data_IF_131596229531
#
_entry.id   IF_131596229531
#
_cell.length_a   1.000
_cell.length_b   1.000
_cell.length_c   1.000
_cell.angle_alpha   90.00
_cell.angle_beta   90.00
_cell.angle_gamma   90.00
#
_symmetry.space_group_name_H-M   'P 1'
#
loop_
_entity.id
_entity.type
_entity.pdbx_description
1 polymer ?
#
# COMPACT_ATOMS: atom_id res chain seq x y z
N UNK A 1 -20.48 -11.02 4.70
CA UNK A 1 -20.04 -10.07 3.91
C UNK A 1 -19.75 -9.28 5.17
N UNK A 2 -18.15 -7.90 5.30
CA UNK A 2 -18.31 -7.11 6.22
C UNK A 2 -19.10 -6.00 5.67
N UNK A 3 -19.63 -5.50 6.62
CA UNK A 3 -20.32 -4.14 6.38
C UNK A 3 -20.31 -3.14 6.20
N UNK A 4 -20.54 -2.66 5.30
CA UNK A 4 -19.99 -1.36 4.40
C UNK A 4 -18.28 -1.35 4.21
N UNK A 5 -17.89 -2.78 3.77
CA UNK A 5 -16.80 -2.59 3.16
C UNK A 5 -17.37 -2.31 1.50
N UNK A 6 -16.18 -1.39 1.13
CA UNK A 6 -16.07 -0.63 -0.55
C UNK A 6 -15.25 -0.68 -1.19
N UNK A 7 -15.70 -0.83 -2.03
CA UNK A 7 -14.30 -1.10 -3.67
C UNK A 7 -13.34 -0.37 -3.72
N UNK A 8 -11.98 -0.74 -3.42
CA UNK A 8 -10.32 -0.02 -3.25
C UNK A 8 -10.64 0.29 -1.62
N UNK A 9 -11.44 -0.57 -1.08
CA UNK A 9 -10.91 -0.23 0.66
C UNK A 9 -9.75 -1.69 0.71
N UNK A 10 -9.48 -1.61 2.60
CA UNK A 10 -8.27 -2.53 2.75
C UNK A 10 -9.10 -3.14 4.35
N UNK A 11 -8.86 -4.42 4.47
CA UNK A 11 -8.58 -5.19 5.61
C UNK A 11 -7.57 -5.36 6.44
N UNK A 12 -7.81 -5.29 7.73
CA UNK A 12 -7.04 -6.10 8.47
C UNK A 12 -6.89 -7.44 9.00
N UNK A 13 -6.45 -8.46 8.10
CA UNK A 13 -6.78 -9.61 8.00
C UNK A 13 -5.36 -10.45 9.29
N UNK A 14 -5.90 -10.78 10.52
CA UNK A 14 -5.03 -11.50 11.62
C UNK A 14 -5.33 -13.01 11.66
N UNK A 15 -4.32 -13.92 11.35
CA UNK A 15 -3.76 -15.37 11.89
C UNK A 15 -3.24 -15.29 12.78
N UNK A 16 -3.00 -16.59 12.85
CA UNK A 16 -2.50 -17.12 14.38
C UNK A 16 -1.49 -18.17 13.66
N UNK A 17 0.00 -17.92 13.96
CA UNK A 17 0.86 -18.79 13.53
C UNK A 17 1.83 -19.00 15.19
N UNK A 18 2.12 -20.24 14.94
CA UNK A 18 2.89 -20.79 16.09
C UNK A 18 2.61 -19.78 17.81
N UNK A 19 1.07 -19.73 17.68
CA UNK A 19 0.96 -19.46 19.20
C UNK A 19 0.54 -17.75 19.27
N UNK A 20 1.32 -17.08 17.78
CA UNK A 20 1.28 -15.81 17.98
C UNK A 20 0.21 -14.99 16.86
N UNK A 21 -0.82 -13.80 17.16
CA UNK A 21 -1.40 -13.81 16.41
C UNK A 21 -0.79 -12.30 15.37
N UNK A 22 -0.46 -12.60 14.19
CA UNK A 22 -0.17 -11.43 13.09
C UNK A 22 -0.97 -10.91 12.39
N UNK A 23 -1.04 -10.13 11.59
CA UNK A 23 -2.04 -8.91 11.52
C UNK A 23 -1.40 -8.77 9.83
N UNK A 24 -1.77 -8.60 8.80
CA UNK A 24 -1.67 -7.69 7.43
C UNK A 24 -2.97 -7.15 7.36
N UNK A 25 -2.37 -6.47 5.89
CA UNK A 25 -3.27 -5.21 5.38
C UNK A 25 -3.76 -5.80 3.50
N UNK A 26 -5.16 -6.41 3.26
CA UNK A 26 -5.42 -6.80 2.20
C UNK A 26 -6.04 -6.10 1.42
N UNK A 27 -6.44 -5.71 -0.19
CA UNK A 27 -7.53 -5.17 -0.59
C UNK A 27 -8.33 -6.43 -1.02
N UNK A 28 -9.58 -6.67 -0.30
CA UNK A 28 -10.37 -7.61 -0.98
C UNK A 28 -11.30 -7.32 -1.95
N UNK A 29 -11.96 -8.41 -2.70
CA UNK A 29 -13.13 -8.16 -3.69
C UNK A 29 -13.83 -9.06 -3.43
N UNK A 30 -15.03 -8.74 -3.33
CA UNK A 30 -16.60 -9.54 -3.60
C UNK A 30 -16.93 -10.23 -4.19
N UNK A 31 -16.80 -11.75 -4.18
CA UNK A 31 -17.14 -12.58 -4.84
C UNK A 31 -18.88 -12.42 -5.12
N UNK A 32 -19.50 -13.02 -6.64
CA UNK A 32 -21.24 -13.00 -6.70
C UNK A 32 -21.38 -13.68 -5.75
N UNK A 33 -21.08 -14.67 -5.25
CA UNK A 33 -21.79 -15.64 -3.74
C UNK A 33 -21.67 -14.90 -2.62
N UNK A 34 -21.28 -13.30 -2.28
CA UNK A 34 -20.59 -12.80 -1.37
C UNK A 34 -19.67 -12.69 -0.71
N UNK A 35 -19.00 -13.85 -0.81
CA UNK A 35 -17.70 -13.80 -0.38
C UNK A 35 -16.79 -13.12 -0.57
N UNK A 36 -15.38 -13.20 0.24
CA UNK A 36 -14.81 -12.05 0.21
C UNK A 36 -13.49 -13.34 -0.33
N UNK A 37 -12.94 -12.56 -1.72
CA UNK A 37 -11.55 -12.85 -1.84
C UNK A 37 -10.50 -12.29 -1.52
N UNK A 38 -8.76 -12.44 -1.49
CA UNK A 38 -7.95 -11.74 -1.20
C UNK A 38 -6.92 -12.49 -2.08
N UNK A 39 -6.06 -11.61 -2.84
CA UNK A 39 -4.72 -12.23 -3.60
C UNK A 39 -3.75 -11.88 -2.96
N UNK A 40 -2.78 -12.56 -2.38
CA UNK A 40 -1.50 -12.62 -1.77
C UNK A 40 -0.31 -12.82 -2.28
N UNK A 41 0.55 -12.46 -2.67
CA UNK A 41 2.47 -12.53 -3.34
C UNK A 41 2.74 -12.89 -1.86
N UNK A 42 3.00 -14.30 -1.99
CA UNK A 42 4.28 -14.51 -1.28
C UNK A 42 5.73 -13.58 -1.34
N UNK A 43 6.31 -13.32 -0.30
CA UNK A 43 7.15 -12.84 -0.14
C UNK A 43 8.40 -13.47 0.56
N UNK A 44 9.32 -13.08 0.42
CA UNK A 44 10.68 -13.99 0.96
C UNK A 44 10.92 -13.68 2.45
N UNK A 45 10.77 -14.58 3.30
CA UNK A 45 10.91 -13.86 4.98
C UNK A 45 9.36 -13.49 5.10
N UNK A 46 8.70 -13.13 4.66
CA UNK A 46 7.17 -12.97 4.50
C UNK A 46 6.11 -14.01 5.78
N UNK A 47 6.11 -14.00 7.33
CA UNK A 47 5.28 -15.01 7.80
C UNK A 47 4.01 -14.97 7.19
N UNK A 48 3.16 -13.91 7.25
CA UNK A 48 1.74 -13.99 6.96
C UNK A 48 1.36 -14.18 5.00
N UNK A 49 2.14 -13.74 4.98
CA UNK A 49 1.97 -13.93 3.18
C UNK A 49 2.49 -15.56 3.05
N UNK A 50 3.51 -16.19 3.16
CA UNK A 50 3.90 -17.60 3.12
C UNK A 50 2.68 -18.47 3.75
N UNK A 51 2.37 -18.37 5.22
CA UNK A 51 1.21 -19.04 5.28
C UNK A 51 -0.20 -19.48 4.73
N UNK A 52 -0.33 -17.72 4.37
CA UNK A 52 -1.73 -18.05 3.64
C UNK A 52 -1.63 -18.47 1.96
N UNK A 53 -0.71 -18.16 1.58
CA UNK A 53 -0.30 -18.83 0.34
C UNK A 53 -0.23 -20.17 0.45
N UNK A 54 0.42 -20.82 1.20
CA UNK A 54 1.27 -22.31 1.10
C UNK A 54 0.38 -23.11 2.47
N UNK A 55 -0.05 -22.79 3.02
CA UNK A 55 0.30 -23.66 4.59
C UNK A 55 -1.14 -23.38 5.30
N UNK A 56 -2.02 -22.46 5.15
CA UNK A 56 -3.65 -22.23 5.12
C UNK A 56 -4.51 -23.36 4.82
N UNK A 57 -4.97 -24.36 5.60
CA UNK A 57 -5.72 -25.42 5.22
C UNK A 57 -7.25 -24.79 5.02
N UNK A 58 -8.06 -25.21 4.75
CA UNK A 58 -9.85 -24.82 4.63
C UNK A 58 -9.97 -25.22 6.27
N UNK A 59 -10.61 -23.80 6.29
CA UNK A 59 -11.23 -24.36 8.27
C UNK A 59 -10.50 -23.41 8.81
N UNK A 60 -9.23 -22.81 8.33
CA UNK A 60 -7.98 -21.70 8.96
C UNK A 60 -8.92 -20.56 9.21
N UNK A 61 -8.95 -20.17 10.70
CA UNK A 61 -10.00 -19.03 11.36
C UNK A 61 -8.73 -17.73 11.11
N UNK A 62 -9.35 -16.66 10.79
CA UNK A 62 -8.92 -15.79 10.59
C UNK A 62 -9.74 -14.38 11.22
N UNK A 63 -9.01 -13.81 11.28
CA UNK A 63 -9.74 -12.23 11.86
C UNK A 63 -9.71 -11.22 11.62
N UNK A 64 -10.43 -10.68 11.13
CA UNK A 64 -11.09 -9.36 9.92
C UNK A 64 -11.47 -8.48 10.81
N UNK A 65 -10.87 -6.86 10.85
CA UNK A 65 -10.99 -6.03 11.07
C UNK A 65 -12.01 -5.18 10.42
N UNK A 66 -12.98 -4.11 10.46
CA UNK A 66 -13.48 -2.95 9.76
C UNK A 66 -12.57 -2.70 8.67
N UNK A 67 -13.51 -2.41 7.44
CA UNK A 67 -12.80 -2.05 6.36
C UNK A 67 -12.02 -0.86 6.43
N UNK A 68 -11.06 -0.34 5.54
CA UNK A 68 -11.00 1.17 5.41
C UNK A 68 -9.68 1.71 4.68
N UNK A 69 -9.39 2.59 4.60
CA UNK A 69 -9.05 3.43 3.05
C UNK A 69 -9.99 4.58 2.23
N UNK A 70 -9.11 5.41 1.69
CA UNK A 70 -9.56 6.43 1.08
C UNK A 70 -9.55 6.40 -0.56
N UNK A 71 -9.49 5.20 -1.09
CA UNK A 71 -8.92 4.99 -2.31
C UNK A 71 -10.55 4.12 -2.57
N UNK A 72 -11.34 5.42 -3.08
CA UNK A 72 -12.91 5.33 -3.67
C UNK A 72 -12.92 5.85 -5.05
N UNK A 73 -13.95 5.06 -5.42
CA UNK A 73 -14.58 5.40 -6.84
C UNK A 73 -15.24 6.83 -6.35
N UNK A 74 -14.51 7.69 -7.09
CA UNK A 74 -15.82 9.38 -7.51
C UNK A 74 -16.95 9.02 -7.03
N UNK A 75 -17.68 10.09 -6.09
CA UNK A 75 -19.08 10.02 -6.48
C UNK A 75 -19.52 10.37 -7.49
N UNK A 76 -19.09 11.65 -8.06
CA UNK A 76 -19.59 12.22 -9.80
C UNK A 76 -18.66 11.57 -10.80
N UNK A 77 -19.46 10.73 -12.14
CA UNK A 77 -18.42 10.19 -12.35
C UNK A 77 -17.72 11.05 -13.21
N UNK A 78 -16.29 10.50 -13.22
CA UNK A 78 -15.15 11.24 -13.35
C UNK A 78 -13.85 10.26 -14.23
N UNK A 79 -13.31 11.02 -15.29
CA UNK A 79 -12.10 9.91 -16.08
C UNK A 79 -11.23 9.82 -15.02
N UNK A 80 -10.76 7.79 -14.91
CA UNK A 80 -10.08 7.57 -14.18
C UNK A 80 -8.82 7.30 -14.75
N UNK A 81 -7.28 7.30 -14.20
CA UNK A 81 -6.17 6.85 -14.63
C UNK A 81 -5.98 6.09 -13.10
N UNK A 82 -5.94 4.55 -13.53
CA UNK A 82 -5.01 3.77 -12.40
C UNK A 82 -4.17 3.27 -12.55
N UNK A 83 -2.99 3.55 -11.70
CA UNK A 83 -1.60 3.05 -11.97
C UNK A 83 -1.93 2.16 -10.80
N UNK A 84 -1.46 0.53 -11.15
CA UNK A 84 -1.02 -0.37 -10.75
C UNK A 84 0.67 -1.31 -10.54
N UNK A 85 1.06 -1.36 -9.50
CA UNK A 85 2.20 -2.39 -9.38
C UNK A 85 2.33 -3.62 -8.76
N UNK A 86 2.58 -4.99 -9.38
CA UNK A 86 2.56 -6.24 -8.99
C UNK A 86 1.38 -6.07 -8.07
N UNK A 87 1.38 -6.68 -6.48
CA UNK A 87 0.35 -6.64 -5.87
C UNK A 87 -0.14 -5.66 -5.91
N UNK A 88 -0.26 -4.03 -6.06
CA UNK A 88 -1.19 -3.09 -6.28
C UNK A 88 -2.20 -3.00 -7.25
N UNK A 89 -2.17 -4.04 -8.23
CA UNK A 89 -3.27 -4.18 -8.58
C UNK A 89 -4.81 -4.97 -7.86
N UNK A 90 -4.39 -5.30 -7.00
CA UNK A 90 -5.39 -5.75 -6.29
C UNK A 90 -7.20 -4.50 -6.02
N UNK A 91 -6.70 -3.77 -5.05
CA UNK A 91 -7.60 -2.51 -4.96
C UNK A 91 -8.45 -2.44 -6.58
N UNK A 92 -7.19 -1.73 -7.29
CA UNK A 92 -7.55 -1.51 -8.85
C UNK A 92 -8.86 -2.38 -9.37
N UNK A 93 -8.62 -3.61 -9.32
CA UNK A 93 -9.86 -5.17 -9.68
C UNK A 93 -11.07 -4.04 -9.12
N UNK A 94 -11.21 -4.61 -7.95
CA UNK A 94 -12.07 -3.84 -6.82
C UNK A 94 -12.81 -3.09 -7.15
N UNK A 95 -12.25 -1.55 -7.64
CA UNK A 95 -12.80 -0.69 -8.49
C UNK A 95 -12.82 -0.99 -9.75
N UNK A 96 -12.52 -1.63 -10.35
CA UNK A 96 -12.89 -1.85 -11.64
C UNK A 96 -14.42 -2.77 -11.70
N UNK A 97 -14.55 -3.63 -10.99
CA UNK A 97 -15.40 -4.29 -10.90
C UNK A 97 -16.80 -3.92 -10.34
N UNK A 98 -16.52 -2.71 -9.81
CA UNK A 98 -17.57 -1.65 -9.33
C UNK A 98 -18.21 -0.74 -10.33
N UNK A 99 -16.72 0.14 -10.87
CA UNK A 99 -17.27 0.26 -11.41
C UNK A 99 -17.69 -0.08 -13.23
N UNK A 100 -17.64 -1.41 -13.38
CA UNK A 100 -18.45 -2.29 -14.19
C UNK A 100 -19.60 -2.65 -14.01
N UNK A 101 -19.94 -3.07 -12.52
CA UNK A 101 -21.14 -3.14 -12.30
C UNK A 101 -22.10 -1.71 -12.38
N UNK A 102 -21.74 -0.92 -12.40
CA UNK A 102 -22.65 0.50 -12.37
C UNK A 102 -22.55 0.86 -14.13
N UNK A 103 -22.12 -0.29 -15.28
CA UNK A 103 -22.17 0.45 -16.77
C UNK A 103 -20.93 1.08 -16.88
N UNK A 104 -19.80 1.21 -16.25
CA UNK A 104 -18.63 1.81 -16.22
C UNK A 104 -18.81 3.80 -17.21
N UNK A 105 -19.76 3.83 -16.54
CA UNK A 105 -20.17 5.42 -16.64
C UNK A 105 -18.97 6.40 -16.95
N UNK A 106 -18.04 5.83 -16.62
CA UNK A 106 -16.32 7.06 -17.00
C UNK A 106 -15.30 6.54 -17.89
N UNK A 107 -14.80 6.92 -18.41
CA UNK A 107 -13.00 6.71 -19.15
C UNK A 107 -12.68 6.04 -17.89
N UNK A 108 -11.99 4.56 -18.14
CA UNK A 108 -11.37 4.25 -17.19
C UNK A 108 -9.60 3.85 -18.01
N UNK A 109 -8.73 4.45 -17.94
CA UNK A 109 -7.45 4.09 -18.21
C UNK A 109 -6.32 3.08 -17.13
N UNK A 110 -6.49 1.84 -16.92
CA UNK A 110 -5.23 0.93 -15.98
C UNK A 110 -4.25 0.66 -17.20
N UNK A 111 -2.99 1.33 -16.22
CA UNK A 111 -1.98 0.86 -16.52
C UNK A 111 -1.01 -0.04 -15.74
N UNK A 112 -1.13 -1.14 -16.26
CA UNK A 112 -0.51 -2.13 -14.98
C UNK A 112 0.96 -2.64 -15.04
N UNK A 113 1.87 -2.52 -13.82
CA UNK A 113 3.14 -2.57 -14.20
C UNK A 113 3.92 -4.03 -13.35
N UNK A 114 4.87 -5.11 -14.50
CA UNK A 114 4.98 -6.35 -14.02
C UNK A 114 6.51 -6.07 -14.30
N UNK A 115 6.99 -7.13 -13.29
CA UNK A 115 8.83 -7.44 -13.91
C UNK A 115 8.71 -8.31 -15.53
N UNK A 116 7.56 -9.56 -15.27
CA UNK A 116 7.57 -10.65 -16.58
C UNK A 116 6.14 -10.78 -15.91
N UNK A 117 5.58 -11.03 -17.54
CA UNK A 117 4.22 -11.20 -17.62
C UNK A 117 3.84 -12.12 -16.88
N UNK A 118 4.33 -13.14 -16.18
CA UNK A 118 3.80 -14.17 -15.55
C UNK A 118 3.55 -14.01 -14.01
N UNK A 119 4.21 -12.86 -13.61
CA UNK A 119 3.72 -11.87 -12.31
C UNK A 119 2.33 -11.47 -12.39
N UNK A 120 1.95 -11.08 -13.47
CA UNK A 120 0.24 -10.33 -13.89
C UNK A 120 -0.71 -11.25 -13.27
N UNK A 121 -1.64 -10.73 -12.41
CA UNK A 121 -2.72 -11.16 -11.85
C UNK A 121 -3.65 -10.86 -12.88
N UNK A 122 -5.12 -11.47 -13.05
CA UNK A 122 -6.49 -11.11 -13.76
C UNK A 122 -6.26 -10.35 -15.33
N UNK A 123 -5.15 -10.73 -15.56
CA UNK A 123 -4.98 -10.64 -16.65
C UNK A 123 -6.58 -10.99 -17.97
N UNK A 124 -6.82 -11.83 -17.44
CA UNK A 124 -8.00 -13.12 -18.66
C UNK A 124 -9.19 -11.72 -18.42
N UNK A 125 -8.71 -11.92 -16.95
CA UNK A 125 -10.37 -11.28 -16.46
C UNK A 125 -10.39 -9.56 -16.89
N UNK A 126 -9.33 -8.72 -16.90
CA UNK A 126 -9.29 -7.32 -17.68
C UNK A 126 -9.46 -7.61 -18.93
N UNK A 127 -9.27 -8.31 -19.79
CA UNK A 127 -9.49 -8.36 -21.19
C UNK A 127 -10.88 -8.59 -21.60
N UNK A 128 -11.47 -9.61 -20.65
CA UNK A 128 -13.02 -9.92 -20.81
C UNK A 128 -13.61 -8.44 -20.63
N UNK A 129 -13.45 -7.70 -19.40
CA UNK A 129 -13.60 -6.45 -18.82
C UNK A 129 -14.09 -5.30 -19.96
N UNK A 130 -12.41 -5.18 -20.45
CA UNK A 130 -12.09 -4.38 -21.87
C UNK A 130 -12.99 -4.64 -22.73
N UNK A 131 -13.36 -5.94 -23.18
CA UNK A 131 -14.09 -6.17 -24.12
C UNK A 131 -15.37 -6.01 -24.18
N UNK A 132 -16.00 -5.82 -22.78
CA UNK A 132 -16.89 -5.40 -22.46
C UNK A 132 -17.80 -4.24 -22.05
N UNK A 133 -17.15 -3.50 -21.97
CA UNK A 133 -16.93 -2.09 -21.51
C UNK A 133 -15.44 -1.08 -22.38
N UNK A 134 -16.48 -0.60 -23.83
CA UNK A 134 -15.54 0.38 -24.82
C UNK A 134 -14.60 1.40 -24.01
N UNK A 135 -15.22 1.93 -23.04
CA UNK A 135 -14.58 2.91 -21.52
C UNK A 135 -13.55 2.53 -20.99
N UNK A 136 -13.25 1.12 -20.87
CA UNK A 136 -11.66 0.79 -20.27
C UNK A 136 -11.30 0.22 -21.51
N UNK A 137 -9.90 1.12 -21.23
CA UNK A 137 -8.50 0.51 -21.76
C UNK A 137 -7.22 -0.31 -20.44
N UNK A 138 -6.85 -1.40 -20.68
CA UNK A 138 -6.40 -2.03 -19.96
C UNK A 138 -4.42 -1.75 -20.77
N UNK A 139 -3.40 -2.04 -20.28
CA UNK A 139 -2.42 -1.97 -20.63
C UNK A 139 -1.44 -2.45 -19.69
N UNK A 140 -1.49 -3.76 -20.07
CA UNK A 140 -0.01 -4.70 -19.23
C UNK A 140 1.13 -4.17 -19.55
N UNK A 141 2.50 -3.75 -18.69
CA UNK A 141 3.65 -3.06 -19.23
C UNK A 141 4.67 -4.13 -18.22
N UNK A 142 5.37 -4.22 -18.86
CA UNK A 142 6.63 -5.76 -18.43
C UNK A 142 8.06 -4.81 -18.41
N UNK A 143 8.84 -4.76 -17.54
CA UNK A 143 9.46 -4.23 -17.00
C UNK A 143 10.81 -4.62 -16.64
N UNK A 144 10.89 -6.20 -17.51
CA UNK A 144 11.77 -6.84 -17.27
C UNK A 144 12.17 -8.19 -18.49
N UNK A 145 11.00 -8.01 -19.55
CA UNK A 145 10.78 -8.50 -20.35
C UNK A 145 10.39 -8.57 -21.75
N UNK A 146 10.81 -9.07 -22.63
CA UNK A 146 10.91 -8.81 -24.43
C UNK A 146 11.79 -7.66 -24.93
N UNK A 147 12.17 -7.53 -26.30
CA UNK A 147 13.01 -7.10 -26.51
C UNK A 147 12.95 -5.58 -26.38
N UNK A 148 11.99 -5.11 -26.08
CA UNK A 148 12.14 -3.26 -25.11
C UNK A 148 11.16 -3.52 -24.37
N UNK A 149 11.56 -3.26 -23.01
CA UNK A 149 10.63 -3.79 -21.87
C UNK A 149 10.61 -2.19 -21.47
N UNK A 150 9.52 -2.39 -20.98
CA UNK A 150 8.31 -1.11 -20.71
C UNK A 150 9.24 -0.12 -19.87
N UNK A 151 9.02 0.90 -19.93
CA UNK A 151 9.49 2.21 -19.18
C UNK A 151 9.01 2.21 -17.75
N UNK A 152 9.55 2.69 -17.08
CA UNK A 152 9.02 2.38 -15.20
C UNK A 152 8.16 4.00 -15.37
N UNK A 153 7.23 3.81 -14.23
CA UNK A 153 6.03 4.99 -13.79
C UNK A 153 6.64 6.24 -14.43
N UNK A 154 8.07 6.39 -13.45
CA UNK A 154 8.54 8.18 -13.62
C UNK A 154 8.82 8.60 -15.10
N UNK A 155 9.00 7.64 -16.15
CA UNK A 155 9.67 7.97 -17.85
C UNK A 155 8.62 7.71 -18.93
N UNK A 156 7.60 6.76 -18.47
CA UNK A 156 6.90 6.28 -19.33
C UNK A 156 6.04 7.23 -19.79
N UNK A 157 6.03 7.45 -20.94
CA UNK A 157 5.03 8.21 -21.66
C UNK A 157 3.25 8.37 -21.83
N UNK A 158 3.01 9.26 -21.18
CA UNK A 158 1.16 9.35 -21.15
C UNK A 158 0.93 9.89 -22.29
N UNK A 159 0.84 10.32 -23.16
CA UNK A 159 0.58 11.24 -24.41
C UNK A 159 -0.41 10.21 -25.06
N UNK A 160 -0.40 9.50 -24.84
CA UNK A 160 -1.94 8.37 -25.38
C UNK A 160 -3.27 8.83 -24.74
N UNK A 161 -2.63 8.64 -23.05
CA UNK A 161 -4.01 9.51 -22.09
C UNK A 161 -4.42 10.60 -22.50
N UNK A 162 -5.62 10.61 -23.19
CA UNK A 162 -6.39 11.66 -23.37
C UNK A 162 -6.64 12.67 -22.19
N UNK A 163 -6.76 13.62 -22.03
CA UNK A 163 -7.17 15.05 -20.99
C UNK A 163 -6.91 14.37 -19.43
N UNK A 164 -5.28 14.11 -19.38
CA UNK A 164 -4.56 13.88 -18.38
C UNK A 164 -5.33 14.62 -17.09
N UNK A 165 -5.21 15.62 -17.32
CA UNK A 165 -5.39 17.03 -16.19
C UNK A 165 -6.99 17.19 -15.70
N UNK A 166 -7.78 16.20 -16.47
CA UNK A 166 -9.27 16.19 -15.93
C UNK A 166 -9.15 14.71 -15.07
N UNK A 167 -8.16 13.60 -15.05
CA UNK A 167 -8.25 12.04 -14.29
C UNK A 167 -8.18 12.45 -13.23
N UNK A 168 -9.05 11.69 -12.23
CA UNK A 168 -8.85 10.99 -11.02
C UNK A 168 -7.79 9.93 -11.49
N UNK A 169 -6.61 10.35 -10.86
CA UNK A 169 -5.54 9.54 -10.69
C UNK A 169 -5.61 8.44 -9.14
N UNK A 170 -5.35 7.01 -9.05
CA UNK A 170 -5.22 6.30 -7.80
C UNK A 170 -4.25 5.42 -8.42
N UNK A 171 -3.31 5.64 -7.50
CA UNK A 171 -1.63 4.66 -7.87
C UNK A 171 -1.66 3.79 -6.69
N UNK A 172 -1.32 2.55 -7.10
CA UNK A 172 -1.23 1.43 -5.79
C UNK A 172 0.38 0.54 -6.33
N UNK A 173 1.24 0.33 -5.08
CA UNK A 173 2.15 -0.46 -5.22
C UNK A 173 3.00 -0.28 -4.45
N UNK A 174 4.39 -1.01 -4.63
CA UNK A 174 5.40 -0.62 -3.84
C UNK A 174 5.62 0.70 -3.73
N UNK A 175 6.31 1.26 -2.46
CA UNK A 175 6.63 2.50 -2.06
C UNK A 175 7.04 3.52 -2.93
N UNK A 176 8.60 2.89 -3.43
CA UNK A 176 9.08 3.37 -4.72
C UNK A 176 8.33 3.90 -5.56
N UNK A 177 7.41 2.80 -6.37
CA UNK A 177 6.47 3.31 -7.92
C UNK A 177 5.51 4.71 -6.92
N UNK A 178 4.74 4.49 -5.89
CA UNK A 178 4.09 5.22 -5.74
C UNK A 178 4.48 6.05 -5.51
N UNK A 179 5.94 6.56 -4.92
CA UNK A 179 6.64 8.01 -4.61
C UNK A 179 6.71 8.56 -6.27
N UNK A 180 7.60 7.76 -7.27
CA UNK A 180 8.00 8.19 -8.34
C UNK A 180 6.31 8.87 -9.05
N UNK A 181 5.11 8.08 -9.04
CA UNK A 181 4.01 8.41 -9.69
C UNK A 181 3.74 9.80 -8.96
N UNK A 182 3.29 10.01 -7.62
CA UNK A 182 3.31 11.67 -6.82
C UNK A 182 4.40 12.29 -7.10
N UNK A 183 5.21 12.67 -7.34
CA UNK A 183 6.54 13.30 -7.72
C UNK A 183 6.42 13.97 -9.36
N UNK A 184 5.67 12.96 -10.44
CA UNK A 184 5.68 13.32 -11.62
C UNK A 184 4.17 13.62 -11.79
N UNK A 185 3.20 13.60 -11.23
CA UNK A 185 1.56 13.55 -11.81
C UNK A 185 0.83 14.23 -10.61
N UNK A 186 1.08 14.10 -9.71
CA UNK A 186 0.25 15.09 -8.68
C UNK A 186 -0.25 16.48 -8.83
N UNK A 187 0.70 17.18 -9.48
CA UNK A 187 0.62 18.43 -10.28
C UNK A 187 -0.34 18.52 -11.41
N UNK A 188 -0.35 17.45 -12.14
CA UNK A 188 -0.57 17.21 -13.58
C UNK A 188 -2.47 16.45 -13.73
N UNK A 189 -3.20 16.26 -12.69
CA UNK A 189 -4.30 15.71 -12.60
C UNK A 189 -5.24 16.34 -11.79
N UNK A 190 -6.74 15.91 -12.19
CA UNK A 190 -7.55 16.75 -11.02
C UNK A 190 -7.71 16.17 -10.07
N UNK A 191 -7.04 15.03 -9.35
CA UNK A 191 -7.08 14.55 -8.18
C UNK A 191 -6.12 13.73 -8.12
N UNK A 192 -5.08 13.34 -7.11
CA UNK A 192 -4.41 12.20 -6.64
C UNK A 192 -4.65 11.19 -5.64
N UNK A 193 -5.00 10.00 -5.87
CA UNK A 193 -4.92 9.10 -4.49
C UNK A 193 -4.12 8.21 -4.59
N UNK A 194 -2.99 7.61 -3.72
CA UNK A 194 -2.31 6.50 -3.87
C UNK A 194 -2.10 5.80 -2.34
N UNK A 195 -2.05 4.51 -2.62
CA UNK A 195 -1.42 3.60 -1.10
C UNK A 195 -0.42 2.49 -1.73
N UNK A 196 0.42 2.80 -0.89
CA UNK A 196 1.78 2.40 -0.71
C UNK A 196 1.76 0.90 -0.04
N UNK A 197 2.01 0.09 -0.57
CA UNK A 197 2.11 -1.51 -0.09
C UNK A 197 3.57 -1.57 1.01
N UNK A 198 4.85 -1.09 0.37
CA UNK A 198 5.45 -1.15 1.44
C UNK A 198 6.58 0.54 1.51
N UNK A 199 6.67 0.53 2.61
CA UNK A 199 7.70 2.12 2.69
C UNK A 199 8.77 1.88 1.44
N UNK A 200 8.83 3.40 1.28
CA UNK A 200 10.03 3.14 -0.17
C UNK A 200 11.20 2.82 0.43
N UNK A 201 12.15 2.40 -0.09
CA UNK A 201 13.33 2.37 -0.05
C UNK A 201 13.90 3.93 0.17
N UNK A 202 14.71 4.15 1.55
CA UNK A 202 14.98 5.62 1.30
C UNK A 202 15.89 5.20 0.70
N UNK A 203 16.22 6.99 -0.23
CA UNK A 203 17.87 7.45 -0.04
C UNK A 203 18.45 7.25 0.54
N UNK A 204 19.72 6.21 1.00
CA UNK A 204 20.51 6.74 2.27
C UNK A 204 20.75 7.68 2.93
N UNK A 205 20.25 9.06 2.50
CA UNK A 205 20.73 9.95 2.98
C UNK A 205 20.68 10.81 4.17
N UNK A 206 19.98 9.70 5.05
CA UNK A 206 20.23 10.07 6.58
C UNK A 206 20.81 8.71 7.32
N UNK A 207 22.49 8.78 6.98
CA UNK A 207 23.29 7.85 7.63
C UNK A 207 23.42 8.69 9.25
N UNK A 208 23.95 7.56 10.37
CA UNK A 208 23.94 7.48 11.65
C UNK A 208 23.25 7.28 12.06
N UNK A 209 23.44 7.38 13.52
CA UNK A 209 22.56 6.71 14.75
C UNK A 209 21.93 7.89 15.56
N UNK A 210 20.38 7.54 16.29
CA UNK A 210 20.03 8.83 17.39
C UNK A 210 20.12 8.16 18.40
N UNK A 211 19.90 8.13 19.61
CA UNK A 211 19.67 7.44 21.10
C UNK A 211 18.12 7.63 21.05
N UNK A 212 16.96 6.62 21.28
CA UNK A 212 15.68 6.79 21.29
C UNK A 212 15.38 6.32 22.91
N UNK A 213 15.28 7.19 23.83
CA UNK A 213 14.43 6.69 25.03
C UNK A 213 13.38 6.01 25.08
N UNK A 214 12.73 5.21 25.58
CA UNK A 214 11.68 4.86 26.12
C UNK A 214 11.20 4.79 27.75
N UNK A 215 10.26 6.03 27.88
CA UNK A 215 9.93 6.65 29.13
C UNK A 215 9.06 5.74 30.34
N UNK A 216 8.41 5.23 29.57
CA UNK A 216 7.65 3.70 30.44
C UNK A 216 8.85 3.15 31.11
N UNK A 217 9.76 2.36 30.07
CA UNK A 217 10.92 1.60 30.24
C UNK A 217 12.24 2.26 31.14
N UNK A 218 12.39 3.68 30.65
CA UNK A 218 13.73 3.84 31.03
C UNK A 218 14.54 3.66 30.02
N UNK A 219 14.60 2.90 29.23
CA UNK A 219 15.84 2.15 28.41
C UNK A 219 16.16 3.30 27.29
N UNK A 220 17.38 3.33 26.60
CA UNK A 220 17.48 4.08 25.97
C UNK A 220 18.49 3.11 25.05
N UNK A 221 17.95 3.17 23.36
CA UNK A 221 18.35 2.30 22.53
C UNK A 221 19.01 2.96 21.46
N UNK A 222 19.84 2.60 20.99
CA UNK A 222 20.72 3.44 20.01
C UNK A 222 20.39 2.94 18.65
N UNK A 223 19.23 3.65 17.87
CA UNK A 223 18.60 3.27 16.69
C UNK A 223 19.35 4.10 15.12
N UNK A 224 19.18 2.97 14.18
CA UNK A 224 19.80 4.31 12.93
C UNK A 224 18.92 5.03 12.18
N UNK A 225 18.84 5.89 11.58
CA UNK A 225 18.03 7.21 10.94
C UNK A 225 17.50 6.85 9.78
N UNK A 226 17.67 6.53 9.38
CA UNK A 226 17.91 5.66 7.95
C UNK A 226 16.43 4.30 7.93
N UNK A 227 15.93 3.92 9.17
CA UNK A 227 14.70 2.86 9.29
C UNK A 227 13.92 3.57 9.83
N UNK A 228 12.71 2.66 10.00
CA UNK A 228 11.52 2.83 10.36
C UNK A 228 11.67 2.85 12.01
N UNK A 229 11.37 3.08 12.66
CA UNK A 229 11.28 3.15 14.65
C UNK A 229 10.90 1.83 14.80
N UNK A 230 9.87 1.79 14.76
CA UNK A 230 9.02 -0.10 14.25
C UNK A 230 10.60 -1.16 13.92
N UNK A 231 10.95 -0.79 12.69
CA UNK A 231 12.27 -1.94 12.74
C UNK A 231 13.45 -2.11 13.25
N UNK A 232 13.51 -0.51 14.12
CA UNK A 232 14.62 -0.36 14.70
C UNK A 232 14.74 -0.97 15.91
N UNK A 233 13.07 -0.98 16.73
CA UNK A 233 13.04 -1.21 17.91
C UNK A 233 12.76 -2.75 17.69
N UNK A 234 12.71 -3.36 16.84
CA UNK A 234 12.50 -4.98 16.89
C UNK A 234 13.83 -5.25 16.41
N UNK A 235 14.71 -4.38 16.13
CA UNK A 235 15.84 -5.33 16.03
C UNK A 235 16.63 -5.11 17.03
N UNK A 236 16.61 -4.48 18.53
CA UNK A 236 16.90 -4.28 19.45
C UNK A 236 15.80 -5.19 20.63
N UNK A 237 15.12 -6.29 19.60
CA UNK A 237 15.13 -7.36 20.53
C UNK A 237 13.57 -6.84 21.22
N UNK A 238 12.68 -5.59 21.27
CA UNK A 238 11.57 -5.13 21.35
C UNK A 238 10.54 -5.56 20.64
N UNK A 239 9.23 -5.55 21.08
CA UNK A 239 8.40 -5.92 20.14
C UNK A 239 6.86 -4.98 20.66
N UNK A 240 7.21 -3.50 20.18
CA UNK A 240 6.38 -2.86 19.70
C UNK A 240 4.54 -2.98 19.31
N UNK A 241 3.72 -2.79 19.62
CA UNK A 241 1.98 -3.49 19.21
C UNK A 241 2.17 -2.27 17.77
N UNK A 242 2.17 -3.36 16.71
CA UNK A 242 2.06 -3.16 15.42
C UNK A 242 0.86 -3.92 14.77
N UNK A 243 0.47 -3.69 13.16
CA UNK A 243 -0.64 -4.23 12.84
C UNK A 243 0.10 -4.07 11.83
N UNK A 244 -0.62 -3.17 10.18
CA UNK A 244 -0.23 -2.78 9.05
C UNK A 244 1.26 -3.21 8.89
N UNK A 245 1.51 -2.21 8.95
CA UNK A 245 3.20 -1.72 8.92
C UNK A 245 3.30 -0.79 8.05
N UNK A 246 1.95 -0.35 7.92
CA UNK A 246 2.11 0.89 6.28
C UNK A 246 1.18 2.02 7.17
N UNK A 247 1.15 2.26 8.09
CA UNK A 247 1.14 3.73 8.46
C UNK A 247 -0.72 3.38 8.51
N UNK A 248 -1.27 2.68 8.51
CA UNK A 248 -2.74 2.97 8.06
C UNK A 248 -3.71 2.43 9.85
N UNK A 249 -3.48 1.46 9.97
CA UNK A 249 -4.28 0.88 11.69
C UNK A 249 -3.87 1.49 12.32
N UNK A 250 -3.44 2.51 12.51
CA UNK A 250 -2.86 3.04 14.01
C UNK A 250 -2.28 2.58 14.73
N UNK A 251 -2.32 0.74 14.66
CA UNK A 251 -1.99 0.20 15.91
C UNK A 251 -0.29 0.55 16.58
N UNK A 252 0.48 0.98 15.87
CA UNK A 252 1.65 1.48 16.08
C UNK A 252 1.38 2.84 16.64
N UNK A 253 0.71 3.45 16.79
CA UNK A 253 0.99 4.89 17.15
C UNK A 253 1.03 4.70 18.50
N UNK A 254 2.35 5.49 18.71
CA UNK A 254 3.24 5.86 19.85
C UNK A 254 3.17 7.21 20.40
N UNK A 255 2.78 8.40 21.51
CA UNK A 255 3.26 9.33 21.79
C UNK A 255 4.59 9.81 21.40
N UNK A 256 4.96 10.78 20.86
CA UNK A 256 6.06 11.21 21.13
C UNK A 256 6.40 12.65 21.89
N UNK A 257 7.24 12.41 22.89
CA UNK A 257 7.81 13.45 23.67
C UNK A 257 8.58 14.45 23.46
N UNK A 258 9.50 14.43 22.63
CA UNK A 258 10.04 14.74 22.17
C UNK A 258 11.61 14.13 21.01
N UNK A 259 12.20 15.66 20.30
CA UNK A 259 12.99 15.08 19.20
C UNK A 259 12.20 15.11 17.70
N UNK A 260 12.54 14.73 16.90
CA UNK A 260 12.27 14.95 15.29
C UNK A 260 12.03 13.55 14.44
N UNK A 261 10.74 13.42 14.08
CA UNK A 261 11.02 12.35 12.88
C UNK A 261 10.33 12.72 11.64
N UNK A 262 10.84 11.98 10.93
CA UNK A 262 10.56 12.28 9.27
C UNK A 262 9.70 10.88 9.30
N UNK A 263 8.49 11.13 8.17
CA UNK A 263 7.81 10.28 7.70
C UNK A 263 7.76 10.07 6.47
N UNK A 264 7.99 8.55 6.44
CA UNK A 264 9.34 7.42 5.27
C UNK A 264 8.17 7.62 4.26
N UNK A 265 6.67 8.01 3.83
CA UNK A 265 6.21 7.98 2.88
C UNK A 265 5.77 9.48 2.12
N UNK A 266 6.17 10.40 2.82
CA UNK A 266 6.13 11.73 2.64
C UNK A 266 7.21 12.31 2.73
N UNK A 267 8.47 12.21 3.25
CA UNK A 267 9.33 12.98 3.75
C UNK A 267 9.12 14.21 4.53
N UNK A 268 8.30 14.60 4.93
CA UNK A 268 7.41 15.42 5.51
C UNK A 268 8.32 15.11 6.96
N UNK A 269 9.07 16.45 8.02
CA UNK A 269 9.15 16.25 8.95
C UNK A 269 8.66 16.69 10.46
N UNK A 270 8.53 16.23 11.34
CA UNK A 270 7.62 16.81 12.53
C UNK A 270 8.25 17.08 13.63
N UNK A 271 8.20 18.02 14.42
CA UNK A 271 8.31 17.33 15.96
C UNK A 271 7.62 18.36 17.09
N UNK A 272 6.29 18.12 16.60
CA UNK A 272 4.85 18.30 17.95
C UNK A 272 5.12 17.52 18.92
N UNK A 273 5.67 18.34 20.08
CA UNK A 273 5.76 17.60 21.10
C UNK A 273 4.30 16.84 21.01
N UNK A 274 3.70 15.28 22.04
CA UNK A 274 2.56 14.72 22.32
C UNK A 274 2.10 14.24 21.04
N UNK A 275 2.63 14.64 19.85
CA UNK A 275 2.07 14.08 18.61
C UNK A 275 2.37 12.71 18.44
N UNK A 276 1.47 11.76 17.98
CA UNK A 276 1.40 10.30 17.66
C UNK A 276 2.23 10.37 16.71
N UNK A 277 2.98 9.31 16.59
CA UNK A 277 4.16 8.68 15.66
C UNK A 277 3.64 7.34 15.74
N UNK A 278 3.48 6.74 13.87
CA UNK A 278 3.19 6.16 13.67
C UNK A 278 4.35 4.96 13.21
N UNK A 279 4.99 4.11 14.41
CA UNK A 279 6.22 3.64 14.47
C UNK A 279 6.62 2.84 12.87
N UNK A 280 5.62 2.50 12.32
CA UNK A 280 6.06 1.62 11.21
C UNK A 280 6.43 2.69 9.94
N UNK A 281 5.92 3.54 10.33
CA UNK A 281 6.65 4.80 8.67
C UNK A 281 7.05 5.75 8.90
N UNK A 282 7.48 5.63 10.23
CA UNK A 282 8.52 7.02 10.90
C UNK A 282 9.53 6.82 11.45
N UNK A 283 10.47 7.68 10.92
CA UNK A 283 12.08 7.08 10.84
C UNK A 283 12.53 8.36 11.86
N UNK A 284 13.65 7.80 12.95
CA UNK A 284 13.88 9.01 13.61
C UNK A 284 14.91 10.14 13.04
N UNK A 285 14.96 11.46 13.10
CA UNK A 285 15.87 12.39 12.51
C UNK A 285 17.20 12.84 13.23
N UNK A 286 16.22 12.77 14.64
CA UNK A 286 17.14 13.02 16.17
C UNK A 286 16.97 12.26 17.14
N UNK A 287 17.93 12.46 18.11
CA UNK A 287 17.12 11.91 19.59
C UNK A 287 15.83 12.37 19.74
N UNK A 288 15.32 10.95 20.39
CA UNK A 288 13.88 10.91 20.40
C UNK A 288 13.12 10.62 22.19
N UNK A 289 12.36 11.12 22.37
CA UNK A 289 11.65 10.39 23.54
C UNK A 289 10.12 9.78 23.57
N UNK A 290 10.01 8.09 23.33
CA UNK A 290 9.00 7.59 23.17
C UNK A 290 8.05 7.59 24.66
N UNK A 291 6.86 7.64 24.33
CA UNK A 291 6.39 6.78 25.31
C UNK A 291 5.60 5.13 25.50
N UNK A 292 6.95 4.60 25.38
CA UNK A 292 6.70 3.21 25.48
C UNK A 292 7.38 2.25 26.12
#
# INVERSE_FOLDING_TARGET
>A
VLAGLQAGQHVSLGVEIDGRRLVRSYSPTVQADGRLAITVQAIEGGLVSRFLAHDAALGTVVSLAPAFGDMLLPTTPTPLLLLAAGSGITPMRALLQAAAQAGMPMDVDLLYWVRQRDEACFVDEFAALAAAHPRLRVQLLTTREGETPAERVDTYSLDHIAALEQRHLMACGPGGFVQAARERLQGRVAAFQAEAFSVPALDQAETGQVQVQLSRSGRTLTLPRGQSLLEGLEAQGLRPKHGCRMGICNTCACPRQSGTTRHLLTGERSNEPTAQVRLCISAPSTDLILDL
#
